data_IF_971198654194
#
_entry.id   IF_971198654194
#
_cell.length_a   1.000
_cell.length_b   1.000
_cell.length_c   1.000
_cell.angle_alpha   90.00
_cell.angle_beta   90.00
_cell.angle_gamma   90.00
#
_symmetry.space_group_name_H-M   'P 1'
#
loop_
_entity.id
_entity.type
_entity.pdbx_description
1 polymer ?
#
# COMPACT_ATOMS: atom_id res chain seq x y z
N UNK A 1 21.84 16.52 -3.75
CA UNK A 1 20.78 16.32 -2.87
C UNK A 1 19.73 17.23 -2.92
N UNK A 2 18.38 16.10 -3.29
CA UNK A 2 17.02 16.79 -2.93
C UNK A 2 16.78 17.07 -1.29
N UNK A 3 16.66 18.26 -1.36
CA UNK A 3 15.67 18.98 -0.15
C UNK A 3 14.02 18.71 -0.06
N UNK A 4 14.24 17.25 1.01
CA UNK A 4 13.46 16.54 1.44
C UNK A 4 12.72 17.32 2.44
N UNK A 5 11.62 17.89 1.60
CA UNK A 5 10.48 18.51 2.75
C UNK A 5 9.95 17.75 3.58
N UNK A 6 9.81 16.83 4.15
CA UNK A 6 9.78 16.54 5.17
C UNK A 6 9.05 17.20 6.62
N UNK A 7 9.38 18.30 6.90
CA UNK A 7 9.37 18.92 7.60
C UNK A 7 7.20 19.61 7.33
N UNK A 8 7.28 19.50 6.59
CA UNK A 8 5.69 19.99 5.90
C UNK A 8 5.04 19.23 6.92
N UNK A 9 4.98 18.07 6.83
CA UNK A 9 3.76 17.28 7.19
C UNK A 9 3.76 17.37 8.51
N UNK A 10 5.09 17.51 9.25
CA UNK A 10 4.98 17.49 10.65
C UNK A 10 4.43 19.01 11.43
N UNK A 11 4.69 19.66 10.88
CA UNK A 11 4.02 21.10 10.28
C UNK A 11 2.23 21.02 10.29
N UNK A 12 2.19 20.73 9.07
CA UNK A 12 0.46 20.30 9.26
C UNK A 12 0.13 19.83 10.36
N UNK A 13 0.87 18.72 10.79
CA UNK A 13 0.33 17.71 11.78
C UNK A 13 -0.30 18.70 13.19
N UNK A 14 0.60 19.50 13.38
CA UNK A 14 0.56 20.46 14.62
C UNK A 14 -0.11 21.66 13.67
N UNK A 15 -0.69 22.46 13.07
CA UNK A 15 -1.20 22.85 12.58
C UNK A 15 -2.47 23.07 12.68
N UNK A 16 -3.39 21.53 11.93
CA UNK A 16 -4.51 20.76 12.17
C UNK A 16 -5.06 21.09 13.49
N UNK A 17 -4.10 20.30 14.83
CA UNK A 17 -4.53 19.85 15.80
C UNK A 17 -4.52 21.31 16.63
N UNK A 18 -3.43 22.40 16.60
CA UNK A 18 -3.69 23.47 17.56
C UNK A 18 -4.99 24.00 16.92
N UNK A 19 -5.41 24.15 15.41
CA UNK A 19 -6.54 25.03 14.84
C UNK A 19 -7.82 24.22 15.43
N UNK A 20 -7.84 23.15 15.23
CA UNK A 20 -9.14 22.17 15.72
C UNK A 20 -9.22 22.99 17.21
N UNK A 21 -8.39 22.26 18.27
CA UNK A 21 -8.72 22.83 19.50
C UNK A 21 -8.95 24.37 19.81
N UNK A 22 -8.23 25.41 18.99
CA UNK A 22 -8.49 26.69 19.14
C UNK A 22 -9.93 26.87 19.09
N UNK A 23 -10.27 26.58 17.82
CA UNK A 23 -11.69 26.80 17.28
C UNK A 23 -12.84 25.59 18.29
N UNK A 24 -12.47 24.44 18.79
CA UNK A 24 -13.32 24.23 19.69
C UNK A 24 -13.47 24.74 21.10
N UNK A 25 -12.33 25.35 21.38
CA UNK A 25 -12.45 26.76 22.87
C UNK A 25 -13.26 27.52 22.59
N UNK A 26 -13.46 28.26 21.51
CA UNK A 26 -13.96 29.22 20.65
C UNK A 26 -15.39 28.67 20.66
N UNK A 27 -16.13 27.73 20.52
CA UNK A 27 -17.09 26.71 20.11
C UNK A 27 -17.76 26.63 21.51
N UNK A 28 -19.15 27.27 21.92
CA UNK A 28 -19.69 26.84 23.08
C UNK A 28 -19.69 25.24 23.33
N UNK A 29 -19.48 24.71 24.68
CA UNK A 29 -19.40 23.03 24.90
C UNK A 29 -20.41 22.09 23.92
N UNK A 30 -21.68 22.90 24.68
CA UNK A 30 -22.98 22.32 23.86
C UNK A 30 -22.40 21.59 22.36
N UNK A 31 -21.95 22.37 20.79
CA UNK A 31 -21.79 22.16 20.55
C UNK A 31 -20.63 21.53 19.29
N UNK A 32 -19.64 21.45 20.46
CA UNK A 32 -18.46 20.87 20.67
C UNK A 32 -18.75 19.46 20.96
N UNK A 33 -19.20 19.18 22.27
CA UNK A 33 -20.00 17.95 22.44
C UNK A 33 -20.63 16.78 21.19
N UNK A 34 -21.75 17.47 21.02
CA UNK A 34 -22.05 16.67 19.87
C UNK A 34 -21.36 16.32 18.56
N UNK A 35 -20.79 17.63 17.99
CA UNK A 35 -19.72 16.91 17.12
C UNK A 35 -18.50 16.17 17.24
N UNK A 36 -17.74 16.20 18.46
CA UNK A 36 -16.54 15.25 19.12
C UNK A 36 -17.56 13.96 19.11
N UNK A 37 -18.49 13.51 19.66
CA UNK A 37 -19.17 12.31 19.69
C UNK A 37 -19.74 11.86 18.37
N UNK A 38 -19.92 12.70 17.86
CA UNK A 38 -20.95 12.47 16.21
C UNK A 38 -19.29 12.03 15.62
N UNK A 39 -18.11 12.94 15.36
CA UNK A 39 -16.95 12.35 14.31
C UNK A 39 -16.01 11.19 15.41
N UNK A 40 -16.33 10.43 16.57
CA UNK A 40 -15.58 9.53 17.04
C UNK A 40 -16.96 8.34 16.53
N UNK A 41 -18.20 8.56 16.22
CA UNK A 41 -19.43 7.50 16.05
C UNK A 41 -19.25 7.21 14.93
N UNK A 42 -18.67 8.63 13.45
CA UNK A 42 -18.99 8.58 12.40
C UNK A 42 -17.71 8.01 11.67
N UNK A 43 -16.24 7.95 12.53
CA UNK A 43 -15.07 6.97 12.31
C UNK A 43 -15.22 5.71 12.27
N UNK A 44 -16.01 5.22 13.46
CA UNK A 44 -16.01 3.83 13.66
C UNK A 44 -16.98 2.98 12.83
N UNK A 45 -18.09 4.03 12.57
CA UNK A 45 -19.35 3.25 11.48
C UNK A 45 -18.86 3.47 10.39
N UNK A 46 -17.56 4.45 10.02
CA UNK A 46 -17.02 4.48 8.75
C UNK A 46 -16.32 3.21 8.02
N UNK A 47 -15.37 3.10 9.60
CA UNK A 47 -14.24 2.15 9.37
C UNK A 47 -15.18 0.38 9.29
N UNK A 48 -15.87 0.19 10.08
CA UNK A 48 -16.88 -0.53 9.87
C UNK A 48 -17.34 -1.03 8.71
N UNK A 49 -18.23 0.03 7.92
CA UNK A 49 -18.73 -0.08 6.87
C UNK A 49 -18.11 -0.73 5.65
N UNK A 50 -17.00 0.30 5.92
CA UNK A 50 -15.90 -0.09 4.43
C UNK A 50 -15.12 -1.25 4.80
N UNK A 51 -14.97 -1.76 5.94
CA UNK A 51 -14.38 -3.16 5.92
C UNK A 51 -15.25 -3.96 5.46
N UNK A 52 -16.44 -4.12 5.42
CA UNK A 52 -17.16 -4.82 4.69
C UNK A 52 -17.32 -4.78 3.11
N UNK A 53 -17.36 -3.31 3.26
CA UNK A 53 -17.94 -3.41 1.59
C UNK A 53 -16.84 -3.00 0.37
N UNK A 54 -15.49 -3.28 1.08
CA UNK A 54 -14.36 -2.81 0.20
C UNK A 54 -13.84 -4.03 -0.43
N UNK A 55 -14.23 -5.13 0.23
CA UNK A 55 -13.71 -6.78 -0.61
C UNK A 55 -15.29 -6.98 -1.42
N UNK A 56 -16.52 -6.24 -1.79
CA UNK A 56 -17.56 -6.76 -2.05
C UNK A 56 -17.32 -5.66 -3.47
N UNK A 57 -16.84 -4.32 -3.22
CA UNK A 57 -16.33 -3.68 -4.30
C UNK A 57 -15.06 -4.19 -5.26
N UNK A 58 -14.20 -5.09 -4.50
CA UNK A 58 -13.33 -5.32 -4.77
C UNK A 58 -13.42 -6.21 -5.81
N UNK A 59 -14.15 -7.51 -5.62
CA UNK A 59 -14.68 -8.30 -6.77
C UNK A 59 -15.51 -7.34 -8.08
N UNK A 60 -16.35 -6.45 -7.54
CA UNK A 60 -17.18 -6.02 -8.64
C UNK A 60 -16.62 -5.02 -9.66
N UNK A 61 -15.48 -4.31 -9.38
CA UNK A 61 -14.99 -3.27 -9.81
C UNK A 61 -13.23 -3.34 -10.23
N UNK A 62 -12.52 -4.22 -9.53
CA UNK A 62 -11.43 -4.23 -9.84
C UNK A 62 -10.48 -5.47 -10.00
N UNK A 63 -11.10 -6.96 -9.68
CA UNK A 63 -10.43 -7.99 -10.19
C UNK A 63 -10.47 -8.65 -11.16
N UNK A 64 -11.74 -8.20 -12.30
CA UNK A 64 -11.05 -8.54 -13.46
C UNK A 64 -10.47 -7.89 -14.09
N UNK A 65 -10.04 -6.48 -13.77
CA UNK A 65 -9.32 -5.70 -14.07
C UNK A 65 -7.89 -5.76 -13.77
N UNK A 66 -7.61 -6.21 -12.62
CA UNK A 66 -6.11 -6.92 -11.93
C UNK A 66 -5.85 -8.22 -12.79
N UNK A 67 -6.92 -9.16 -12.85
CA UNK A 67 -6.72 -10.40 -13.15
C UNK A 67 -6.21 -10.48 -15.20
N UNK A 68 -6.81 -9.70 -15.72
CA UNK A 68 -6.56 -9.37 -17.89
C UNK A 68 -5.03 -8.72 -17.24
N UNK A 69 -4.97 -7.53 -16.54
CA UNK A 69 -3.51 -6.72 -16.10
C UNK A 69 -2.25 -8.29 -16.04
N UNK A 70 -2.81 -8.76 -15.14
CA UNK A 70 -1.66 -9.71 -14.78
C UNK A 70 -1.51 -10.67 -15.82
N UNK A 71 -2.66 -11.53 -16.55
CA UNK A 71 -2.93 -12.49 -17.45
C UNK A 71 -1.96 -11.49 -18.65
N UNK A 72 -2.18 -10.57 -18.89
CA UNK A 72 -1.12 -9.43 -19.92
C UNK A 72 0.02 -9.73 -19.68
N UNK A 73 0.77 -9.26 -18.69
CA UNK A 73 1.98 -9.09 -18.39
C UNK A 73 2.63 -10.19 -18.39
N UNK A 74 2.05 -11.62 -18.12
CA UNK A 74 2.34 -12.61 -17.67
C UNK A 74 2.35 -13.29 -19.43
N UNK A 75 2.11 -12.76 -20.09
CA UNK A 75 2.02 -13.18 -21.85
C UNK A 75 3.29 -12.43 -22.45
N UNK A 76 3.51 -11.40 -22.10
CA UNK A 76 4.86 -10.57 -22.04
C UNK A 76 6.23 -10.64 -21.34
N UNK A 77 6.23 -11.74 -20.33
CA UNK A 77 7.51 -12.24 -19.60
C UNK A 77 8.22 -13.51 -20.51
N UNK A 78 8.97 -13.46 -20.86
CA UNK A 78 10.07 -14.83 -20.70
C UNK A 78 11.33 -14.44 -19.78
N UNK A 79 10.70 -15.69 -18.73
CA UNK A 79 11.93 -15.30 -17.37
C UNK A 79 12.76 -16.26 -17.97
N UNK A 80 12.79 -17.03 -18.74
CA UNK A 80 14.64 -17.74 -19.17
C UNK A 80 15.24 -16.58 -19.52
N UNK A 81 14.79 -15.43 -20.84
CA UNK A 81 15.39 -15.39 -21.37
C UNK A 81 15.89 -13.85 -20.16
N UNK A 82 15.04 -13.50 -19.34
CA UNK A 82 15.39 -12.16 -18.30
C UNK A 82 16.42 -12.53 -17.37
N UNK A 83 16.32 -14.08 -16.79
CA UNK A 83 17.20 -14.69 -15.96
C UNK A 83 19.01 -14.54 -16.84
N UNK A 84 18.96 -15.40 -17.83
CA UNK A 84 19.76 -15.63 -19.13
C UNK A 84 20.92 -14.72 -19.44
N UNK A 85 19.89 -13.35 -19.18
CA UNK A 85 20.68 -12.29 -19.82
C UNK A 85 21.29 -11.52 -18.26
N UNK A 86 20.21 -11.48 -17.35
CA UNK A 86 20.87 -10.54 -16.44
C UNK A 86 22.16 -11.22 -15.76
N UNK A 87 22.54 -12.78 -15.71
CA UNK A 87 23.64 -13.78 -15.26
C UNK A 87 24.32 -13.19 -16.13
N UNK A 88 24.33 -13.70 -18.16
CA UNK A 88 25.38 -12.76 -19.04
C UNK A 88 25.77 -11.92 -18.47
N UNK A 89 25.12 -10.53 -18.30
CA UNK A 89 25.40 -9.31 -17.73
C UNK A 89 26.52 -9.35 -17.22
N UNK A 90 26.91 -10.40 -15.91
CA UNK A 90 27.99 -10.94 -15.18
C UNK A 90 29.41 -11.09 -16.00
N UNK A 91 30.40 -10.68 -15.08
CA UNK A 91 31.46 -11.41 -15.29
C UNK A 91 31.76 -12.36 -14.52
N UNK A 92 30.77 -13.73 -14.95
CA UNK A 92 31.22 -15.32 -14.10
C UNK A 92 31.46 -16.27 -14.76
N UNK A 93 32.46 -15.65 -15.81
CA UNK A 93 33.26 -16.49 -16.79
C UNK A 93 32.49 -17.72 -17.52
N UNK A 94 31.29 -17.95 -17.94
CA UNK A 94 30.14 -18.50 -18.12
C UNK A 94 28.94 -17.48 -18.74
N UNK A 95 28.53 -18.27 -19.91
CA UNK A 95 27.13 -17.74 -21.16
C UNK A 95 26.26 -18.66 -20.36
N UNK A 96 24.74 -18.31 -19.88
CA UNK A 96 23.74 -18.86 -19.43
C UNK A 96 22.83 -18.70 -20.83
N UNK A 97 22.96 -20.55 -21.50
CA UNK A 97 21.75 -20.60 -22.28
C UNK A 97 20.43 -20.50 -22.21
N UNK A 98 19.61 -19.58 -22.94
CA UNK A 98 18.14 -19.89 -22.79
C UNK A 98 17.32 -21.36 -22.50
N UNK A 99 17.83 -22.02 -23.37
CA UNK A 99 17.17 -23.54 -23.50
C UNK A 99 18.04 -24.48 -22.18
N UNK A 100 18.76 -23.86 -21.48
CA UNK A 100 19.43 -24.27 -20.47
C UNK A 100 19.08 -23.55 -19.28
N UNK A 101 18.28 -22.38 -18.97
CA UNK A 101 17.28 -21.58 -18.20
C UNK A 101 16.02 -22.27 -18.37
N UNK A 102 15.13 -22.25 -19.41
CA UNK A 102 14.31 -22.95 -19.88
C UNK A 102 13.90 -24.64 -19.09
N UNK A 103 14.94 -25.23 -19.11
CA UNK A 103 15.00 -26.58 -18.81
C UNK A 103 14.91 -26.61 -17.21
N UNK A 104 15.51 -25.73 -16.64
CA UNK A 104 15.43 -25.47 -15.03
C UNK A 104 14.06 -24.62 -14.18
N UNK A 105 13.67 -23.48 -14.98
CA UNK A 105 12.82 -22.91 -14.63
C UNK A 105 10.89 -24.16 -15.01
N UNK A 106 11.37 -24.99 -16.26
CA UNK A 106 10.32 -26.16 -16.36
C UNK A 106 10.06 -27.70 -15.55
N UNK A 107 11.01 -27.23 -14.62
CA UNK A 107 11.46 -28.53 -13.78
C UNK A 107 10.63 -28.31 -12.77
N UNK A 108 9.09 -28.84 -12.53
CA UNK A 108 8.51 -28.76 -11.46
C UNK A 108 8.99 -29.13 -9.87
N UNK A 109 10.27 -29.91 -9.73
CA UNK A 109 10.50 -30.25 -8.42
C UNK A 109 11.61 -29.01 -8.38
N UNK A 110 12.34 -28.61 -9.30
CA UNK A 110 13.59 -27.49 -8.90
C UNK A 110 12.88 -25.97 -9.38
N UNK A 111 12.04 -25.81 -9.53
CA UNK A 111 11.57 -24.31 -9.71
C UNK A 111 11.27 -23.35 -8.64
N UNK A 112 10.70 -23.81 -7.80
CA UNK A 112 10.79 -23.59 -6.69
C UNK A 112 11.93 -22.80 -5.77
N UNK A 113 13.19 -23.72 -6.49
CA UNK A 113 14.56 -23.04 -5.47
C UNK A 113 15.82 -22.81 -7.14
N UNK A 114 14.43 -22.25 -7.81
CA UNK A 114 15.73 -22.21 -8.96
C UNK A 114 17.02 -21.45 -9.35
N UNK A 115 16.92 -20.27 -8.10
CA UNK A 115 17.90 -19.77 -7.54
C UNK A 115 19.32 -20.45 -7.81
N UNK A 116 19.09 -21.69 -6.88
CA UNK A 116 20.02 -22.83 -6.39
C UNK A 116 20.42 -23.40 -7.46
N UNK A 117 20.01 -23.75 -8.30
CA UNK A 117 19.48 -24.82 -9.49
C UNK A 117 20.41 -24.13 -10.77
N UNK A 118 20.58 -22.46 -11.04
CA UNK A 118 21.18 -21.41 -11.89
C UNK A 118 22.36 -21.26 -11.49
N UNK A 119 22.80 -21.40 -10.15
CA UNK A 119 23.81 -20.91 -9.35
C UNK A 119 24.79 -22.32 -9.42
N UNK A 120 24.12 -23.32 -9.44
CA UNK A 120 24.68 -24.61 -9.50
C UNK A 120 25.17 -25.05 -10.76
N UNK A 121 24.54 -24.91 -11.53
CA UNK A 121 24.64 -24.85 -13.16
C UNK A 121 25.76 -24.07 -13.66
N UNK A 122 26.21 -22.58 -13.32
CA UNK A 122 27.18 -21.64 -13.24
C UNK A 122 28.17 -22.17 -12.82
N UNK A 123 28.33 -22.89 -11.76
CA UNK A 123 29.29 -23.60 -10.58
C UNK A 123 30.35 -24.83 -11.56
N UNK A 124 29.38 -25.66 -12.14
CA UNK A 124 29.80 -26.79 -12.92
C UNK A 124 30.03 -26.11 -14.11
N UNK A 125 29.94 -25.02 -14.58
CA UNK A 125 30.66 -24.07 -15.90
C UNK A 125 31.49 -23.95 -15.97
N UNK A 126 32.16 -23.58 -14.62
CA UNK A 126 33.28 -22.61 -14.07
C UNK A 126 34.01 -23.59 -13.70
N UNK A 127 33.87 -24.81 -13.23
CA UNK A 127 34.78 -25.67 -12.61
C UNK A 127 35.11 -25.18 -10.58
N UNK A 128 34.07 -24.07 -10.17
CA UNK A 128 33.80 -24.02 -8.97
C UNK A 128 33.11 -22.78 -8.59
N UNK A 129 33.09 -22.40 -7.23
CA UNK A 129 32.46 -20.97 -6.90
C UNK A 129 32.75 -19.89 -7.84
N UNK A 130 31.94 -19.11 -8.36
CA UNK A 130 32.01 -17.72 -9.18
C UNK A 130 31.29 -16.43 -8.14
N UNK A 131 30.46 -16.86 -7.18
CA UNK A 131 30.04 -15.79 -6.50
C UNK A 131 29.58 -16.50 -5.14
N UNK A 132 28.95 -15.66 -4.62
CA UNK A 132 28.36 -15.95 -3.04
C UNK A 132 26.39 -16.69 -3.91
N UNK A 133 26.01 -17.34 -3.33
CA UNK A 133 24.89 -17.99 -3.32
C UNK A 133 23.93 -16.73 -3.43
N UNK A 134 24.35 -15.82 -2.30
CA UNK A 134 23.42 -14.94 -1.96
C UNK A 134 23.51 -13.30 -3.02
N UNK A 135 24.46 -13.28 -3.30
CA UNK A 135 24.76 -11.99 -4.04
C UNK A 135 24.44 -12.54 -5.72
N UNK A 136 24.77 -13.81 -5.92
CA UNK A 136 23.81 -14.67 -7.42
C UNK A 136 22.67 -14.28 -7.27
N UNK A 137 21.60 -14.53 -6.03
CA UNK A 137 20.67 -14.50 -6.09
C UNK A 137 19.75 -13.09 -5.76
N UNK A 138 20.87 -12.41 -5.07
CA UNK A 138 19.87 -10.72 -5.65
C UNK A 138 20.45 -10.62 -7.15
N UNK A 139 21.12 -10.85 -7.90
CA UNK A 139 20.95 -10.31 -9.09
C UNK A 139 19.86 -11.05 -10.14
N UNK A 140 19.27 -12.26 -9.52
CA UNK A 140 18.34 -12.70 -10.29
C UNK A 140 17.13 -11.86 -9.56
N UNK A 141 17.05 -11.71 -7.93
CA UNK A 141 16.00 -10.89 -7.71
C UNK A 141 15.70 -9.65 -8.33
N UNK A 142 16.77 -8.74 -8.24
CA UNK A 142 16.51 -7.37 -9.02
C UNK A 142 16.55 -7.84 -10.58
N UNK A 143 16.78 -8.04 -11.47
CA UNK A 143 16.41 -8.74 -12.86
C UNK A 143 14.91 -9.00 -12.85
N UNK A 144 14.27 -10.10 -11.68
CA UNK A 144 12.49 -10.36 -11.89
C UNK A 144 11.88 -9.02 -11.21
N UNK A 145 12.38 -7.95 -10.73
CA UNK A 145 11.91 -7.02 -9.87
C UNK A 145 11.49 -6.07 -11.23
N UNK A 146 12.68 -5.57 -11.39
CA UNK A 146 12.65 -5.14 -13.07
C UNK A 146 11.74 -5.42 -13.96
N UNK A 147 11.91 -6.06 -14.46
CA UNK A 147 11.36 -6.74 -15.68
C UNK A 147 9.88 -7.26 -15.63
N UNK A 148 9.57 -7.90 -14.41
CA UNK A 148 8.30 -8.19 -14.14
C UNK A 148 7.32 -7.02 -13.66
N UNK A 149 8.14 -6.04 -13.14
CA UNK A 149 8.36 -4.96 -12.07
C UNK A 149 7.45 -3.49 -13.28
N UNK A 150 8.18 -3.87 -14.51
CA UNK A 150 8.01 -2.94 -15.26
C UNK A 150 6.69 -3.53 -16.07
N UNK A 151 6.51 -4.55 -16.71
CA UNK A 151 5.32 -5.40 -17.04
C UNK A 151 4.15 -5.13 -16.26
N UNK A 152 4.20 -4.92 -15.28
CA UNK A 152 2.81 -4.61 -14.15
C UNK A 152 2.36 -2.98 -13.97
N UNK A 153 3.22 -2.19 -13.72
CA UNK A 153 3.44 -1.17 -13.91
C UNK A 153 2.61 -0.54 -14.95
N UNK A 154 2.70 -1.17 -16.15
CA UNK A 154 1.76 -0.60 -17.59
C UNK A 154 0.42 -0.98 -17.65
N UNK A 155 0.49 -2.12 -16.95
CA UNK A 155 -0.88 -2.98 -16.78
C UNK A 155 -1.85 -3.08 -15.74
N UNK A 156 -1.28 -2.99 -14.47
CA UNK A 156 -1.94 -2.92 -12.85
C UNK A 156 -1.90 -1.95 -12.50
N UNK A 157 -2.79 -0.86 -11.47
CA UNK A 157 -2.42 -0.07 -10.87
C UNK A 157 -0.85 0.14 -9.97
N UNK A 158 -0.55 1.38 -10.03
CA UNK A 158 0.95 1.52 -9.61
C UNK A 158 1.33 0.92 -8.05
N UNK A 159 -0.32 1.37 -7.09
CA UNK A 159 0.03 0.45 -5.81
C UNK A 159 0.09 -0.98 -5.60
N UNK A 160 -0.48 -2.02 -6.45
CA UNK A 160 0.18 -2.95 -6.56
C UNK A 160 1.27 -3.36 -6.91
N UNK A 161 1.85 -2.75 -7.90
CA UNK A 161 3.45 -2.61 -8.19
C UNK A 161 4.52 -2.31 -7.27
N UNK A 162 4.19 -1.11 -6.52
CA UNK A 162 4.94 -0.81 -5.35
C UNK A 162 5.17 -2.15 -3.82
N UNK A 163 3.38 -2.28 -3.65
CA UNK A 163 3.21 -3.74 -2.39
C UNK A 163 3.95 -5.15 -3.14
N UNK A 164 4.13 -5.17 -4.86
CA UNK A 164 5.15 -6.02 -5.25
C UNK A 164 6.26 -6.15 -4.53
N UNK A 165 7.41 -4.84 -4.85
CA UNK A 165 8.09 -4.68 -4.68
C UNK A 165 8.25 -4.84 -3.51
N UNK A 166 7.93 -4.48 -2.12
CA UNK A 166 7.64 -4.49 -1.22
C UNK A 166 7.98 -6.53 -0.78
N UNK A 167 6.71 -6.56 -1.23
CA UNK A 167 6.45 -8.30 -0.80
C UNK A 167 7.56 -9.27 -1.31
N UNK A 168 8.22 -8.80 -2.51
CA UNK A 168 9.81 -9.72 -2.67
C UNK A 168 10.77 -9.44 -2.61
N UNK A 169 11.12 -7.91 -1.83
CA UNK A 169 12.01 -7.42 -1.28
C UNK A 169 12.55 -8.23 -0.13
N UNK A 170 10.80 -8.46 0.97
CA UNK A 170 11.13 -9.32 1.97
C UNK A 170 10.61 -10.19 2.08
N UNK A 171 10.31 -10.80 1.32
CA UNK A 171 10.37 -12.69 1.32
C UNK A 171 11.44 -13.11 0.32
N UNK A 172 12.41 -14.00 0.47
CA UNK A 172 13.22 -14.01 -0.50
C UNK A 172 12.54 -15.45 -1.15
N UNK A 173 11.60 -16.29 -0.79
CA UNK A 173 10.76 -17.43 -1.24
C UNK A 173 9.89 -16.71 -2.07
N UNK A 174 9.55 -15.56 -2.24
CA UNK A 174 8.25 -15.36 -2.78
C UNK A 174 8.71 -15.44 -4.15
N UNK A 175 9.57 -14.75 -4.67
CA UNK A 175 9.98 -14.92 -6.46
C UNK A 175 9.88 -16.25 -6.79
N UNK A 176 10.43 -17.06 -6.26
CA UNK A 176 10.26 -18.65 -6.38
C UNK A 176 8.81 -19.50 -6.15
N UNK A 177 8.11 -18.88 -5.37
CA UNK A 177 6.72 -19.51 -5.71
C UNK A 177 5.93 -18.81 -7.25
N UNK A 178 6.48 -17.39 -7.42
CA UNK A 178 5.54 -16.87 -8.17
C UNK A 178 6.19 -17.42 -9.22
N UNK A 179 7.37 -17.98 -9.82
CA UNK A 179 7.66 -18.47 -11.04
C UNK A 179 7.26 -19.78 -10.49
N UNK A 180 7.51 -20.48 -9.86
CA UNK A 180 6.64 -22.02 -10.16
C UNK A 180 5.13 -21.89 -10.48
N UNK A 181 4.60 -20.70 -10.29
CA UNK A 181 2.95 -20.71 -10.96
C UNK A 181 3.11 -20.10 -12.32
N UNK A 182 3.85 -19.81 -12.46
CA UNK A 182 4.21 -19.35 -13.89
C UNK A 182 4.82 -20.39 -14.92
N UNK A 183 5.45 -21.45 -14.52
CA UNK A 183 5.68 -22.27 -15.33
C UNK A 183 4.82 -23.78 -15.20
N UNK A 184 3.84 -23.46 -14.54
CA UNK A 184 3.29 -24.51 -13.80
C UNK A 184 1.83 -24.53 -15.44
N UNK A 185 1.96 -26.17 -15.82
CA UNK A 185 1.41 -26.40 -16.82
C UNK A 185 0.25 -27.08 -16.63
N UNK A 186 -0.42 -27.04 -15.94
CA UNK A 186 -1.56 -27.82 -14.95
C UNK A 186 -2.59 -26.56 -15.04
N UNK A 187 -2.30 -25.51 -15.25
CA UNK A 187 -3.00 -24.22 -14.88
C UNK A 187 -3.43 -23.36 -16.02
N UNK A 188 -4.70 -22.51 -16.41
CA UNK A 188 -4.91 -21.93 -17.55
C UNK A 188 -4.29 -20.75 -17.11
N UNK A 189 -3.87 -19.85 -18.53
CA UNK A 189 -3.73 -18.47 -18.07
C UNK A 189 -4.33 -17.40 -17.18
N UNK A 190 -4.94 -17.55 -16.83
CA UNK A 190 -6.48 -17.01 -16.06
C UNK A 190 -5.85 -17.37 -14.39
N UNK A 191 -6.13 -18.84 -14.14
CA UNK A 191 -6.11 -19.34 -13.58
C UNK A 191 -4.76 -18.87 -12.43
N UNK A 192 -3.52 -18.80 -13.39
CA UNK A 192 -2.22 -17.99 -13.02
C UNK A 192 -2.60 -17.18 -12.35
N UNK A 193 -3.25 -15.94 -13.55
CA UNK A 193 -3.19 -14.55 -12.69
C UNK A 193 -3.91 -14.41 -11.61
N UNK A 194 -4.94 -15.65 -11.13
CA UNK A 194 -5.77 -15.63 -10.01
C UNK A 194 -4.84 -15.97 -8.74
N UNK A 195 -4.23 -17.22 -9.12
CA UNK A 195 -2.89 -17.02 -8.06
C UNK A 195 -2.21 -15.81 -7.87
N UNK A 196 -1.39 -15.26 -8.83
CA UNK A 196 -0.53 -13.91 -8.70
C UNK A 196 -1.73 -13.00 -7.69
N UNK A 197 -2.80 -13.09 -7.96
CA UNK A 197 -3.05 -11.79 -8.03
C UNK A 197 -3.69 -12.02 -6.33
N UNK A 198 -3.47 -13.13 -5.64
CA UNK A 198 -4.04 -13.44 -4.23
C UNK A 198 -2.53 -13.29 -3.53
N UNK A 199 -1.19 -13.28 -4.16
CA UNK A 199 -0.28 -13.40 -3.48
C UNK A 199 0.07 -12.01 -3.60
N UNK A 200 -0.12 -10.88 -4.24
CA UNK A 200 0.11 -9.54 -4.34
C UNK A 200 -0.41 -8.27 -4.70
N UNK A 201 -1.71 -8.63 -5.48
CA UNK A 201 -2.59 -7.70 -5.86
C UNK A 201 -3.84 -7.31 -5.26
N UNK A 202 -4.45 -8.48 -4.57
CA UNK A 202 -5.50 -8.83 -3.62
C UNK A 202 -5.58 -7.66 -2.86
N UNK A 203 -4.59 -7.29 -1.97
CA UNK A 203 -4.75 -7.01 -0.42
C UNK A 203 -3.96 -5.28 -0.81
N UNK A 204 -3.04 -4.52 -1.78
CA UNK A 204 -3.14 -3.43 -1.67
C UNK A 204 -4.29 -3.11 -2.82
N UNK A 205 -5.41 -3.22 -2.66
CA UNK A 205 -6.53 -2.97 -3.52
C UNK A 205 -7.54 -3.40 -2.77
N UNK A 206 -7.92 -3.83 -2.12
CA UNK A 206 -8.80 -3.78 -1.52
C UNK A 206 -8.82 -2.67 -0.47
N UNK A 207 -7.24 -2.45 -0.04
CA UNK A 207 -6.73 -1.71 1.16
C UNK A 207 -7.18 -0.01 0.61
N UNK A 208 -7.13 0.21 -0.52
CA UNK A 208 -7.25 1.43 -1.72
C UNK A 208 -8.98 1.94 -1.50
N UNK A 209 -9.32 0.78 -1.74
CA UNK A 209 -11.08 0.62 -2.02
C UNK A 209 -11.75 1.00 -0.67
N UNK A 210 -10.83 0.81 0.15
CA UNK A 210 -11.20 0.59 1.58
C UNK A 210 -11.12 1.62 2.71
N UNK A 211 -9.93 2.49 2.23
CA UNK A 211 -9.67 4.05 1.87
C UNK A 211 -10.61 5.11 1.62
N UNK A 212 -10.79 4.99 0.25
CA UNK A 212 -11.73 5.34 -0.66
C UNK A 212 -13.52 5.08 -0.12
N UNK A 213 -13.96 4.09 -0.06
CA UNK A 213 -15.39 3.83 0.95
C UNK A 213 -15.34 4.76 2.37
N UNK A 214 -14.29 4.45 2.88
CA UNK A 214 -14.10 5.29 4.78
C UNK A 214 -14.39 6.84 4.23
N UNK A 215 -13.87 7.44 3.30
CA UNK A 215 -14.09 8.95 3.05
C UNK A 215 -14.85 9.50 2.45
N UNK A 216 -16.00 8.51 1.81
CA UNK A 216 -17.09 8.62 1.25
C UNK A 216 -18.29 8.41 2.33
N UNK A 217 -18.10 7.29 3.11
CA UNK A 217 -19.25 7.07 4.12
C UNK A 217 -19.08 7.97 5.07
N UNK A 218 -17.97 8.53 5.37
CA UNK A 218 -17.42 9.48 6.87
C UNK A 218 -18.34 10.92 6.16
N UNK A 219 -18.11 10.95 5.27
CA UNK A 219 -18.04 12.12 4.79
C UNK A 219 -20.10 12.82 4.77
N UNK A 220 -20.57 11.35 4.17
CA UNK A 220 -22.22 11.58 4.01
C UNK A 220 -22.45 11.81 5.29
N UNK A 221 -21.94 10.87 6.49
CA UNK A 221 -22.62 10.57 7.87
C UNK A 221 -21.83 11.77 8.76
N UNK A 222 -20.95 12.67 8.04
CA UNK A 222 -20.85 14.12 8.86
C UNK A 222 -21.91 15.34 8.86
N UNK A 223 -21.93 15.00 7.28
CA UNK A 223 -22.97 16.58 7.14
C UNK A 223 -24.11 15.95 7.83
N UNK A 224 -24.81 14.55 8.00
CA UNK A 224 -25.78 14.24 8.39
C UNK A 224 -25.48 14.37 9.81
N UNK A 225 -25.00 14.43 10.60
CA UNK A 225 -24.35 15.04 11.97
C UNK A 225 -24.24 16.36 12.12
N UNK A 226 -23.96 16.90 11.35
CA UNK A 226 -23.57 18.36 11.03
C UNK A 226 -24.73 19.04 11.11
N UNK A 227 -25.92 18.32 10.35
CA UNK A 227 -27.49 19.35 10.29
C UNK A 227 -28.17 18.76 11.82
N UNK A 228 -28.09 17.56 12.16
CA UNK A 228 -28.26 17.24 13.56
C UNK A 228 -28.37 18.49 14.64
N UNK A 229 -26.99 18.36 14.85
CA UNK A 229 -26.09 19.60 15.36
C UNK A 229 -26.54 20.85 14.97
N UNK A 230 -27.02 21.48 14.09
CA UNK A 230 -27.81 22.93 13.79
C UNK A 230 -29.08 22.44 13.77
N UNK A 231 -29.93 21.29 13.90
CA UNK A 231 -31.70 21.14 14.55
C UNK A 231 -31.39 21.83 16.10
N UNK A 232 -30.76 20.63 16.43
CA UNK A 232 -30.75 20.73 17.77
C UNK A 232 -30.25 22.00 19.03
N UNK A 233 -28.96 22.75 18.13
CA UNK A 233 -29.14 24.06 19.04
C UNK A 233 -29.83 24.71 18.79
N UNK A 234 -31.45 24.74 18.24
CA UNK A 234 -32.38 25.68 18.06
C UNK A 234 -33.19 25.49 19.17
N UNK A 235 -33.19 24.23 19.76
CA UNK A 235 -34.18 23.27 20.67
C UNK A 235 -33.93 23.47 22.11
N UNK A 236 -32.71 22.67 22.39
CA UNK A 236 -32.40 21.93 23.78
C UNK A 236 -31.24 23.15 24.42
N UNK A 237 -30.61 23.68 24.05
CA UNK A 237 -29.37 24.35 24.76
C UNK A 237 -29.53 25.84 24.82
N UNK A 238 -29.33 25.62 26.68
CA UNK A 238 -29.45 27.23 27.19
C UNK A 238 -27.63 27.41 26.92
N UNK A 239 -27.86 28.81 26.43
CA UNK A 239 -26.37 29.77 26.23
C UNK A 239 -26.13 30.10 27.78
N UNK A 240 -25.15 28.85 28.05
CA UNK A 240 -24.17 28.38 29.80
C UNK A 240 -23.20 29.17 28.83
N UNK A 241 -22.99 30.29 29.54
CA UNK A 241 -21.83 31.08 28.65
C UNK A 241 -21.03 31.89 29.68
N UNK A 242 -19.73 30.38 30.45
CA UNK A 242 -19.22 30.56 31.52
C UNK A 242 -17.87 29.81 31.24
N UNK A 243 -16.58 30.37 31.89
CA UNK A 243 -15.32 30.22 31.56
C UNK A 243 -15.04 28.97 31.70
N UNK A 244 -15.63 28.11 32.65
CA UNK A 244 -15.51 27.13 32.59
C UNK A 244 -15.52 26.31 31.00
N UNK A 245 -16.45 26.25 30.12
CA UNK A 245 -16.91 26.18 28.97
C UNK A 245 -15.68 25.81 28.00
N UNK A 246 -14.90 26.72 28.24
CA UNK A 246 -13.59 26.95 27.05
C UNK A 246 -12.62 25.47 27.44
N UNK A 247 -12.70 25.01 28.21
CA UNK A 247 -11.81 24.29 28.86
C UNK A 247 -12.24 22.95 28.23
N UNK A 248 -13.47 22.87 28.57
CA UNK A 248 -14.20 21.59 28.17
C UNK A 248 -14.15 21.90 26.42
N UNK A 249 -14.66 22.71 26.07
CA UNK A 249 -14.23 22.67 24.56
C UNK A 249 -13.41 22.02 24.01
N UNK A 250 -11.77 22.66 24.68
CA UNK A 250 -10.77 22.26 24.46
C UNK A 250 -10.18 21.15 24.44
N UNK A 251 -10.51 20.16 25.49
CA UNK A 251 -10.85 18.50 25.37
C UNK A 251 -11.77 17.81 24.58
N UNK A 252 -12.26 18.38 23.91
CA UNK A 252 -13.41 17.72 22.81
C UNK A 252 -12.43 17.98 21.39
N UNK A 253 -12.14 19.44 21.44
CA UNK A 253 -10.78 19.96 20.05
C UNK A 253 -9.78 18.80 20.11
N UNK A 254 -9.61 18.08 20.85
CA UNK A 254 -8.13 17.21 21.03
C UNK A 254 -8.74 16.00 20.65
N UNK A 255 -10.20 15.47 20.83
CA UNK A 255 -10.63 14.16 20.71
C UNK A 255 -10.68 14.80 18.40
N UNK A 256 -11.12 15.80 18.30
CA UNK A 256 -11.92 15.83 17.13
C UNK A 256 -10.66 16.26 16.50
N UNK A 257 -9.06 16.48 16.98
CA UNK A 257 -8.19 17.23 16.24
C UNK A 257 -7.89 15.20 16.05
N UNK A 258 -7.12 14.31 17.03
CA UNK A 258 -7.24 13.09 16.46
C UNK A 258 -8.00 12.17 15.02
N UNK A 259 -9.32 12.64 14.96
CA UNK A 259 -9.91 12.14 14.19
C UNK A 259 -9.57 12.98 12.80
N UNK A 260 -9.28 14.01 13.01
CA UNK A 260 -8.67 14.97 11.47
C UNK A 260 -7.59 14.41 10.95
N UNK A 261 -6.91 13.82 12.27
CA UNK A 261 -5.44 13.57 11.64
C UNK A 261 -5.32 12.40 10.80
N UNK A 262 -6.79 11.26 11.24
CA UNK A 262 -6.75 10.03 11.05
C UNK A 262 -7.40 10.38 9.73
N UNK A 263 -7.91 11.41 9.56
CA UNK A 263 -8.50 11.38 7.54
C UNK A 263 -7.28 12.13 6.91
N UNK A 264 -6.57 12.95 7.44
CA UNK A 264 -5.48 13.49 6.87
C UNK A 264 -3.85 12.24 6.37
N UNK A 265 -4.25 11.47 7.35
CA UNK A 265 -3.61 10.35 7.21
C UNK A 265 -3.70 9.50 5.67
N UNK A 266 -4.75 9.40 6.20
CA UNK A 266 -5.68 8.22 4.85
C UNK A 266 -5.57 8.85 3.48
N UNK A 267 -6.01 10.12 3.76
CA UNK A 267 -5.90 10.99 2.35
C UNK A 267 -4.50 11.10 1.72
N UNK A 268 -3.38 11.14 2.89
CA UNK A 268 -2.29 11.43 2.42
C UNK A 268 -1.57 9.45 1.66
N UNK A 269 -1.85 8.49 2.62
CA UNK A 269 -1.72 7.21 2.26
C UNK A 269 -2.19 7.25 0.47
N UNK A 270 -3.76 7.92 0.65
CA UNK A 270 -3.96 7.52 -0.63
C UNK A 270 -3.54 8.50 -1.87
N UNK A 271 -3.28 9.18 -1.90
CA UNK A 271 -2.60 10.18 -2.41
C UNK A 271 -0.98 9.57 -2.44
N UNK A 272 0.02 9.07 -2.00
CA UNK A 272 0.87 8.27 -2.28
C UNK A 272 1.08 7.12 -3.38
N UNK A 273 -0.55 5.89 -2.70
CA UNK A 273 -0.58 4.96 -3.38
C UNK A 273 -1.28 5.39 -5.02
N UNK A 274 -1.96 6.75 -5.38
CA UNK A 274 -2.26 7.37 -6.53
C UNK A 274 -1.29 7.51 -7.14
N UNK A 275 -0.66 8.30 -7.00
CA UNK A 275 0.48 9.33 -7.24
C UNK A 275 2.29 7.98 -7.42
N UNK A 276 2.05 7.08 -6.63
CA UNK A 276 3.62 6.32 -6.95
C UNK A 276 4.66 6.69 -6.35
N UNK A 277 4.19 7.95 -5.52
CA UNK A 277 5.71 8.55 -5.00
C UNK A 277 6.20 9.03 -6.37
N UNK A 278 6.15 9.71 -7.34
CA UNK A 278 6.74 10.52 -7.88
C UNK A 278 6.31 12.11 -7.23
N UNK A 279 5.98 12.76 -6.69
CA UNK A 279 5.45 14.01 -5.90
C UNK A 279 6.96 14.20 -4.59
N UNK A 280 6.76 15.05 -5.43
CA UNK A 280 8.37 15.88 -4.05
C UNK A 280 7.79 15.58 -2.52
N UNK A 281 6.79 15.92 -2.33
CA UNK A 281 6.24 15.23 -1.35
C UNK A 281 5.21 14.34 -0.25
N UNK A 282 4.65 13.54 -1.48
CA UNK A 282 3.65 12.63 -1.11
C UNK A 282 4.28 11.07 -1.45
N UNK A 283 5.91 10.96 -1.06
CA UNK A 283 6.13 9.32 -1.19
C UNK A 283 6.81 8.46 -0.01
N UNK A 284 7.05 7.69 0.16
CA UNK A 284 7.27 6.72 1.45
C UNK A 284 8.89 7.42 2.23
N UNK A 285 9.82 7.71 1.16
CA UNK A 285 11.00 8.40 1.75
C UNK A 285 10.34 9.43 2.30
N UNK A 286 10.18 10.64 2.03
CA UNK A 286 9.09 11.77 2.75
C UNK A 286 8.34 11.70 3.93
N UNK A 287 7.73 10.69 3.82
CA UNK A 287 6.94 10.28 4.86
C UNK A 287 7.94 9.97 6.27
N UNK A 288 8.92 8.84 6.34
CA UNK A 288 9.98 8.24 7.31
C UNK A 288 11.03 8.69 7.55
N UNK A 289 11.01 10.17 6.85
CA UNK A 289 11.50 11.23 7.67
C UNK A 289 11.02 11.99 8.58
N UNK A 290 9.42 11.79 8.66
CA UNK A 290 9.25 12.81 9.47
C UNK A 290 9.13 12.18 11.03
N UNK A 291 8.60 13.34 11.61
CA UNK A 291 8.72 12.80 13.54
C UNK A 291 7.41 12.88 14.23
N UNK A 292 6.45 13.22 13.53
CA UNK A 292 5.37 13.25 14.10
C UNK A 292 4.22 12.45 13.01
N UNK A 293 4.27 12.59 11.51
CA UNK A 293 3.25 12.23 11.02
C UNK A 293 3.57 10.46 10.68
N UNK A 294 5.02 9.93 10.55
CA UNK A 294 5.41 9.16 10.84
C UNK A 294 4.28 8.18 12.01
N UNK A 295 4.48 8.78 12.88
CA UNK A 295 3.84 7.93 14.09
C UNK A 295 2.24 7.36 13.55
N UNK A 296 1.47 8.63 13.02
CA UNK A 296 0.11 8.28 12.79
C UNK A 296 0.35 7.51 11.40
N UNK A 297 1.18 7.43 10.43
CA UNK A 297 1.12 6.92 9.46
C UNK A 297 1.30 5.53 9.71
N UNK A 298 2.02 4.99 10.44
CA UNK A 298 2.21 3.40 10.92
C UNK A 298 1.15 3.20 11.61
N UNK A 299 0.71 3.79 12.69
CA UNK A 299 -0.25 2.86 13.77
C UNK A 299 -1.65 3.37 12.91
N UNK A 300 -1.99 4.22 12.20
CA UNK A 300 -3.42 4.19 11.56
C UNK A 300 -3.52 2.93 10.64
N UNK A 301 -2.41 2.54 9.82
CA UNK A 301 -2.43 1.40 9.25
C UNK A 301 -3.20 0.38 9.90
N UNK A 302 -3.71 0.22 10.91
CA UNK A 302 -3.35 -0.66 12.13
C UNK A 302 -5.49 -0.85 12.32
N UNK A 303 -5.91 0.48 12.08
CA UNK A 303 -7.25 0.13 12.23
C UNK A 303 -8.67 0.28 11.00
N UNK A 304 -7.94 -0.19 9.71
CA UNK A 304 -8.58 -0.41 8.67
C UNK A 304 -8.02 -2.07 8.51
#
# INVERSE_FOLDING_TARGET
>A
MSTSFWWVFDFLVIAIAVYIVIVNAKRGVTKSIVLGIGYVLTTVAASLLAAVAAPALYQSVAYDNNIRGITTANKHMDFAEVFSEAINNQDYGYIMDVNAAERILKNPKKCADFENEFYDYGADKTGGPFATRQEFGAVLRNAFLESYGNELDERVPRYVRMYFDKQVRSDPTLMGKLITVFYDNTLYPDDKADVLEQQFAAKPTTEVLQIFIYLIIFSVVMVIVALISAILQNRIFFNIQNSTDHAVGMLIGVIEAGVMLVLFTLISRLLVLLMGGHFLFFNEETIAETKLFSFFYDHISILL
#
